data_IF_170327713798
#
_entry.id   IF_170327713798
#
_cell.length_a   1.000
_cell.length_b   1.000
_cell.length_c   1.000
_cell.angle_alpha   90.00
_cell.angle_beta   90.00
_cell.angle_gamma   90.00
#
_symmetry.space_group_name_H-M   'P 1'
#
loop_
_entity.id
_entity.type
_entity.pdbx_description
1 polymer ?
#
# COMPACT_ATOMS: atom_id res chain seq x y z
N UNK A 1 9.05 28.46 -30.92
CA UNK A 1 9.34 27.13 -30.56
C UNK A 1 9.18 26.73 -29.67
N UNK A 2 8.06 26.58 -29.16
CA UNK A 2 7.67 26.21 -27.33
C UNK A 2 8.06 24.99 -27.22
N UNK A 3 9.03 24.45 -26.29
CA UNK A 3 9.71 23.15 -26.11
C UNK A 3 8.23 22.90 -25.11
N UNK A 4 6.94 21.27 -26.05
CA UNK A 4 6.48 20.75 -24.88
C UNK A 4 6.91 20.71 -24.05
N UNK A 5 6.52 20.51 -22.76
CA UNK A 5 7.09 20.04 -21.23
C UNK A 5 6.54 18.42 -22.01
N UNK A 6 7.31 17.48 -21.92
CA UNK A 6 6.93 15.99 -22.03
C UNK A 6 7.01 15.61 -20.38
N UNK A 7 5.14 15.88 -20.09
CA UNK A 7 4.93 15.18 -18.72
C UNK A 7 5.60 13.83 -18.41
N UNK A 8 5.74 14.52 -17.29
CA UNK A 8 6.94 13.18 -15.99
C UNK A 8 5.65 11.98 -16.47
N UNK A 9 6.37 11.10 -17.35
CA UNK A 9 5.94 9.92 -17.24
C UNK A 9 5.44 8.77 -15.71
N UNK A 10 4.71 8.81 -15.06
CA UNK A 10 4.58 7.92 -13.95
C UNK A 10 4.01 7.13 -13.67
N UNK A 11 4.91 5.80 -13.17
CA UNK A 11 5.17 4.67 -13.02
C UNK A 11 5.47 3.98 -12.05
N UNK A 12 4.88 2.34 -11.23
CA UNK A 12 5.15 2.07 -10.54
C UNK A 12 6.60 2.03 -9.68
N UNK A 13 7.68 2.27 -10.95
CA UNK A 13 9.12 2.32 -10.69
C UNK A 13 9.94 3.22 -10.79
N UNK A 14 9.23 4.24 -11.15
CA UNK A 14 10.11 5.41 -11.39
C UNK A 14 10.20 6.45 -10.28
N UNK A 15 11.29 7.28 -10.10
CA UNK A 15 11.59 7.78 -9.20
C UNK A 15 11.82 9.53 -9.37
N UNK A 16 10.89 9.96 -10.28
CA UNK A 16 10.88 10.89 -10.75
C UNK A 16 10.51 12.27 -9.82
N UNK A 17 11.43 13.08 -9.25
CA UNK A 17 10.44 14.28 -8.02
C UNK A 17 9.07 15.19 -9.53
N UNK A 18 8.14 14.82 -8.67
CA UNK A 18 6.79 14.59 -8.44
C UNK A 18 6.79 16.12 -8.44
N UNK A 19 6.54 17.60 -9.25
CA UNK A 19 6.23 18.21 -9.61
C UNK A 19 5.26 18.95 -9.33
N UNK A 20 4.22 18.56 -9.75
CA UNK A 20 2.54 18.79 -9.66
C UNK A 20 1.80 17.82 -9.26
N UNK A 21 1.51 17.63 -7.80
CA UNK A 21 0.35 17.17 -6.93
C UNK A 21 -0.84 16.78 -7.68
N UNK A 22 -1.24 18.68 -7.74
CA UNK A 22 -2.81 18.41 -8.35
C UNK A 22 -3.13 18.13 -9.25
N UNK A 23 -2.26 18.19 -10.49
CA UNK A 23 -2.22 17.29 -11.73
C UNK A 23 -2.39 15.73 -11.64
N UNK A 24 -1.27 15.23 -10.99
CA UNK A 24 -1.49 13.73 -10.22
C UNK A 24 -3.06 13.37 -9.92
N UNK A 25 -3.63 13.86 -8.82
CA UNK A 25 -4.68 14.10 -8.21
C UNK A 25 -5.53 13.69 -9.33
N UNK A 26 -6.24 14.78 -10.45
CA UNK A 26 -6.65 14.90 -11.15
C UNK A 26 -6.82 13.17 -12.30
N UNK A 27 -5.47 12.92 -12.66
CA UNK A 27 -5.52 12.31 -13.53
C UNK A 27 -5.53 10.77 -12.91
N UNK A 28 -5.34 10.38 -11.60
CA UNK A 28 -5.22 9.32 -11.21
C UNK A 28 -6.62 9.15 -10.13
N UNK A 29 -7.65 9.77 -10.39
CA UNK A 29 -8.63 9.99 -9.78
C UNK A 29 -8.38 10.16 -8.07
N UNK A 30 -7.63 10.71 -8.09
CA UNK A 30 -7.25 10.50 -6.28
C UNK A 30 -8.34 12.15 -5.64
N UNK A 31 -9.08 12.33 -4.47
CA UNK A 31 -9.47 13.23 -4.03
C UNK A 31 -8.51 13.40 -2.87
N UNK A 32 -8.86 15.03 -2.34
CA UNK A 32 -7.93 15.55 -1.32
C UNK A 32 -8.42 14.89 -0.06
N UNK A 33 -7.78 14.93 0.96
CA UNK A 33 -8.08 13.98 2.56
C UNK A 33 -8.82 15.22 3.29
N UNK A 34 -8.60 16.93 3.09
CA UNK A 34 -8.98 17.97 4.20
C UNK A 34 -10.52 17.90 4.26
N UNK A 35 -11.38 17.63 3.79
CA UNK A 35 -12.53 17.55 4.02
C UNK A 35 -12.46 16.46 4.78
N UNK A 36 -11.84 15.26 5.21
CA UNK A 36 -11.87 13.94 5.79
C UNK A 36 -11.11 14.60 7.39
N UNK A 37 -10.20 15.24 7.29
CA UNK A 37 -9.23 15.35 8.67
C UNK A 37 -10.01 15.56 10.07
N UNK A 38 -11.20 16.32 9.71
CA UNK A 38 -12.20 16.82 11.30
C UNK A 38 -12.57 15.26 11.83
N UNK A 39 -12.89 14.47 10.70
CA UNK A 39 -13.27 13.20 11.16
C UNK A 39 -12.46 11.99 12.06
N UNK A 40 -10.70 12.68 12.27
CA UNK A 40 -10.17 12.19 12.85
C UNK A 40 -9.92 11.92 14.18
N UNK A 41 -10.59 11.57 15.24
CA UNK A 41 -10.20 11.97 16.61
C UNK A 41 -8.74 12.40 16.94
N UNK A 42 -7.68 11.80 16.30
CA UNK A 42 -6.36 12.02 16.18
C UNK A 42 -5.62 11.80 14.63
N UNK A 43 -4.86 12.68 14.30
CA UNK A 43 -4.45 12.42 13.11
C UNK A 43 -2.77 11.64 13.54
N UNK A 44 -2.60 11.20 12.09
CA UNK A 44 -1.30 10.48 12.19
C UNK A 44 -0.35 11.79 12.22
N UNK A 45 1.65 11.47 12.32
CA UNK A 45 2.13 12.35 11.93
C UNK A 45 2.56 12.93 10.20
N UNK A 46 2.16 12.10 9.17
CA UNK A 46 1.84 11.44 7.85
C UNK A 46 0.53 12.83 7.63
N UNK A 47 -0.45 12.39 8.40
CA UNK A 47 -2.01 13.08 8.03
C UNK A 47 -1.86 14.34 8.54
N UNK A 48 -1.05 14.99 9.10
CA UNK A 48 -1.09 16.60 10.20
C UNK A 48 0.09 17.14 9.22
N UNK A 49 1.23 16.32 8.63
CA UNK A 49 2.19 16.69 7.58
C UNK A 49 1.87 16.98 6.41
N UNK A 50 0.10 17.04 5.78
CA UNK A 50 0.16 16.59 4.17
C UNK A 50 0.62 15.71 3.73
N UNK A 51 1.74 14.57 4.20
CA UNK A 51 2.33 14.01 3.32
C UNK A 51 1.49 12.78 3.09
N UNK A 52 0.33 12.54 3.51
CA UNK A 52 -0.89 11.59 3.00
C UNK A 52 -1.94 12.61 2.89
N UNK A 53 -1.60 13.09 1.70
CA UNK A 53 -2.76 14.18 1.32
C UNK A 53 -3.87 13.76 0.37
N UNK A 54 -3.80 12.59 -0.13
CA UNK A 54 -4.13 11.42 -1.47
C UNK A 54 -5.16 10.67 -0.91
N UNK A 55 -6.75 10.39 -0.99
CA UNK A 55 -7.63 9.54 -0.45
C UNK A 55 -8.17 8.70 -1.77
N UNK A 56 -9.53 7.66 -1.78
CA UNK A 56 -10.06 6.96 -2.62
C UNK A 56 -10.92 6.43 -1.49
N UNK A 57 -12.70 6.64 -0.93
CA UNK A 57 -13.54 6.25 -0.59
C UNK A 57 -13.35 6.53 0.97
N UNK A 58 -12.21 6.88 1.51
CA UNK A 58 -11.69 6.79 2.93
C UNK A 58 -12.62 7.14 3.70
N UNK A 59 -13.81 7.89 3.19
CA UNK A 59 -15.09 7.93 4.13
C UNK A 59 -15.93 6.85 4.62
N UNK A 60 -15.81 5.97 3.98
CA UNK A 60 -16.44 4.69 4.40
C UNK A 60 -15.60 3.83 5.35
N UNK A 61 -14.39 4.06 5.34
CA UNK A 61 -13.97 3.21 6.37
C UNK A 61 -14.06 4.14 7.32
N UNK A 62 -14.14 5.37 7.67
CA UNK A 62 -14.09 6.60 8.63
C UNK A 62 -15.78 6.10 9.28
N UNK A 63 -16.68 5.90 8.22
CA UNK A 63 -18.15 5.41 8.48
C UNK A 63 -18.14 4.18 9.44
N UNK A 64 -17.47 3.28 9.07
CA UNK A 64 -17.25 2.17 10.01
C UNK A 64 -16.72 2.16 11.13
N UNK A 65 -15.41 2.68 11.20
CA UNK A 65 -15.00 3.44 12.58
C UNK A 65 -15.98 3.83 13.98
N UNK A 66 -17.08 5.12 12.63
CA UNK A 66 -17.60 5.85 13.54
C UNK A 66 -18.89 4.59 14.24
N UNK A 67 -19.58 3.86 13.15
CA UNK A 67 -20.05 2.90 13.48
C UNK A 67 -20.02 1.79 14.07
N UNK A 68 -18.57 1.28 14.62
CA UNK A 68 -17.63 0.43 15.41
C UNK A 68 -18.16 -0.90 14.26
N UNK A 69 -17.67 -1.42 12.90
CA UNK A 69 -18.28 -1.87 12.24
C UNK A 69 -16.42 -2.97 11.87
N UNK A 70 -16.28 -3.57 11.33
CA UNK A 70 -15.35 -4.12 11.27
C UNK A 70 -14.79 -3.72 9.68
N UNK A 71 -13.42 -3.36 9.69
CA UNK A 71 -12.64 -2.69 8.33
C UNK A 71 -11.52 -3.72 7.88
N UNK A 72 -11.16 -3.76 7.39
CA UNK A 72 -9.12 -4.33 6.76
C UNK A 72 -8.39 -3.27 6.60
N UNK A 73 -7.12 -3.07 6.55
CA UNK A 73 -5.93 -2.64 6.63
C UNK A 73 -5.39 -3.39 5.89
N UNK A 74 -4.70 -3.39 4.12
CA UNK A 74 -4.05 -4.14 3.84
C UNK A 74 -2.99 -3.37 2.49
N UNK A 75 -1.57 -4.29 3.29
CA UNK A 75 -0.44 -3.21 2.32
C UNK A 75 0.62 -4.93 2.61
N UNK A 76 2.10 -4.62 2.08
CA UNK A 76 2.76 -5.59 2.21
C UNK A 76 4.63 -4.96 1.93
N UNK A 77 4.81 -6.02 1.45
CA UNK A 77 6.79 -5.47 1.67
C UNK A 77 7.11 -6.59 0.71
N UNK A 78 7.91 -6.05 -1.05
CA UNK A 78 8.36 -6.79 -1.55
C UNK A 78 9.61 -7.14 -0.93
N UNK A 79 10.25 -8.59 -1.10
CA UNK A 79 11.36 -9.03 -0.21
C UNK A 79 12.58 -8.67 -1.14
N UNK A 80 13.06 -7.26 -0.97
CA UNK A 80 14.59 -6.83 -2.07
C UNK A 80 15.81 -5.92 -1.27
N UNK A 81 15.21 -6.14 0.04
CA UNK A 81 16.83 -5.91 0.90
C UNK A 81 15.71 -5.73 2.12
N UNK A 82 17.03 -4.64 2.56
CA UNK A 82 17.04 -4.09 4.40
C UNK A 82 15.57 -3.28 4.41
N UNK A 83 14.73 -3.51 5.24
CA UNK A 83 13.64 -2.28 5.84
C UNK A 83 14.36 -1.15 6.33
N UNK A 84 13.86 0.27 5.36
CA UNK A 84 14.35 1.73 5.71
C UNK A 84 13.12 2.09 5.83
N UNK A 85 13.59 3.73 6.05
CA UNK A 85 13.14 4.68 6.23
C UNK A 85 11.20 4.91 5.23
N UNK A 86 11.75 4.08 3.99
CA UNK A 86 10.64 4.12 3.01
C UNK A 86 9.76 3.42 3.37
N UNK A 87 9.64 1.68 3.47
CA UNK A 87 9.47 0.81 3.91
C UNK A 87 8.24 1.40 5.15
N UNK A 88 8.79 2.03 6.45
CA UNK A 88 8.73 2.58 7.66
C UNK A 88 7.32 3.60 7.67
N UNK A 89 7.45 4.41 6.54
CA UNK A 89 6.38 5.48 6.37
C UNK A 89 4.53 4.62 5.70
N UNK A 90 4.88 3.47 4.75
CA UNK A 90 3.71 2.65 4.72
C UNK A 90 3.51 1.83 6.72
N UNK A 91 4.00 1.24 7.27
CA UNK A 91 3.91 0.08 7.69
C UNK A 91 3.55 1.14 9.07
N UNK A 92 3.84 2.37 9.31
CA UNK A 92 3.59 3.52 10.18
C UNK A 92 1.89 3.61 9.98
N UNK A 93 1.21 3.87 8.97
CA UNK A 93 -0.02 3.99 8.98
C UNK A 93 -1.02 2.60 8.85
N UNK A 94 -0.33 1.63 8.43
CA UNK A 94 -0.66 0.42 8.88
C UNK A 94 -0.67 0.11 10.12
N UNK A 95 -0.04 0.57 11.23
CA UNK A 95 -0.45 0.56 12.57
C UNK A 95 -1.09 1.85 13.00
N UNK A 96 -1.33 2.89 12.33
CA UNK A 96 -2.17 3.63 12.86
C UNK A 96 -3.58 3.40 12.25
N UNK A 97 -3.75 3.22 10.61
CA UNK A 97 -5.53 2.91 10.42
C UNK A 97 -5.82 1.43 11.26
N UNK A 98 -4.60 0.48 11.65
CA UNK A 98 -5.44 -0.98 12.92
C UNK A 98 -5.81 -0.01 14.49
N UNK A 99 -4.83 1.08 14.52
CA UNK A 99 -5.34 1.61 15.87
C UNK A 99 -6.45 2.32 15.92
N UNK A 100 -7.84 2.83 14.59
CA UNK A 100 -8.24 3.67 14.54
C UNK A 100 -9.87 2.64 15.21
N UNK A 101 -10.16 1.91 15.37
CA UNK A 101 -10.97 0.72 15.65
C UNK A 101 -10.10 -0.60 16.27
N UNK A 102 -10.67 -1.51 17.48
CA UNK A 102 -10.45 -2.40 18.01
C UNK A 102 -10.96 -3.80 17.00
N UNK A 103 -11.48 -3.08 16.16
CA UNK A 103 -12.51 -4.58 15.09
C UNK A 103 -11.45 -4.22 13.71
N UNK A 104 -10.29 -3.68 13.62
CA UNK A 104 -9.75 -3.71 12.70
C UNK A 104 -8.41 -5.47 12.56
N UNK A 105 -8.34 -5.64 11.39
CA UNK A 105 -7.93 -6.78 10.70
C UNK A 105 -7.17 -5.99 9.35
N UNK A 106 -5.58 -6.43 10.24
CA UNK A 106 -4.47 -6.01 8.99
C UNK A 106 -4.35 -7.30 8.42
N UNK A 107 -3.68 -7.18 6.65
CA UNK A 107 -2.96 -8.16 6.24
C UNK A 107 -1.78 -7.44 5.89
N UNK A 108 -0.68 -8.21 5.71
CA UNK A 108 0.46 -7.88 5.78
C UNK A 108 1.18 -9.20 4.76
N UNK A 109 1.23 -8.75 3.20
CA UNK A 109 1.50 -9.55 1.94
C UNK A 109 3.07 -9.27 1.99
N UNK A 110 4.06 -10.04 2.23
CA UNK A 110 5.18 -10.63 1.94
C UNK A 110 5.33 -10.98 0.02
N UNK A 111 5.01 -9.99 -1.02
CA UNK A 111 4.84 -10.33 -1.95
C UNK A 111 6.71 -11.27 -2.84
N UNK A 112 6.64 -11.97 -2.27
CA UNK A 112 7.79 -13.16 -3.07
C UNK A 112 7.75 -13.39 -4.06
N UNK A 113 6.57 -13.55 -4.52
CA UNK A 113 6.25 -13.75 -5.96
C UNK A 113 7.17 -12.65 -7.12
N UNK A 114 6.63 -11.71 -6.43
CA UNK A 114 6.80 -10.34 -7.22
C UNK A 114 8.19 -10.63 -7.72
N UNK A 115 9.16 -10.48 -6.11
CA UNK A 115 10.44 -10.71 -5.85
C UNK A 115 10.98 -11.86 -7.13
N UNK A 116 10.69 -12.70 -7.08
CA UNK A 116 10.96 -13.49 -7.80
C UNK A 116 11.32 -13.33 -9.17
N UNK A 117 9.46 -12.59 -9.32
CA UNK A 117 9.34 -12.80 -11.47
C UNK A 117 10.29 -11.73 -11.65
N UNK A 118 9.87 -10.32 -11.17
CA UNK A 118 11.27 -8.88 -11.22
C UNK A 118 12.65 -8.85 -11.29
N UNK A 119 12.85 -9.43 -10.11
CA UNK A 119 14.48 -9.77 -9.83
C UNK A 119 14.94 -11.00 -9.72
N UNK A 120 14.44 -11.80 -9.70
CA UNK A 120 15.20 -13.51 -9.28
C UNK A 120 15.27 -14.32 -8.27
N UNK A 121 14.93 -13.20 -7.17
CA UNK A 121 15.19 -13.77 -5.65
C UNK A 121 14.39 -14.82 -5.32
N UNK A 122 15.13 -15.79 -5.10
CA UNK A 122 14.84 -17.31 -4.98
C UNK A 122 13.77 -17.17 -3.48
N UNK A 123 12.73 -17.99 -3.35
CA UNK A 123 11.72 -18.00 -2.35
C UNK A 123 12.74 -18.50 -0.72
N UNK A 124 13.40 -19.07 -0.85
CA UNK A 124 14.36 -19.14 -0.06
C UNK A 124 15.12 -17.50 0.90
N UNK A 125 15.33 -16.67 -0.21
CA UNK A 125 16.04 -15.67 0.26
C UNK A 125 15.12 -14.98 1.01
N UNK A 126 13.94 -14.87 -0.12
CA UNK A 126 12.37 -13.93 0.31
C UNK A 126 11.82 -14.45 1.55
N UNK A 127 12.03 -15.82 1.82
CA UNK A 127 11.46 -16.07 3.19
C UNK A 127 12.86 -15.44 4.73
N UNK A 128 13.89 -15.40 4.40
CA UNK A 128 14.81 -15.17 5.24
C UNK A 128 14.57 -13.67 5.22
N UNK A 129 14.70 -12.80 4.33
CA UNK A 129 14.38 -11.62 4.28
C UNK A 129 12.70 -10.93 4.96
N UNK A 130 11.62 -12.08 4.51
CA UNK A 130 10.20 -11.45 5.10
C UNK A 130 10.25 -11.44 6.66
N UNK A 131 11.30 -12.56 7.14
CA UNK A 131 11.62 -12.77 8.71
C UNK A 131 11.57 -11.21 9.32
N UNK A 132 12.84 -10.80 8.77
CA UNK A 132 13.26 -9.57 9.50
C UNK A 132 12.39 -8.51 9.28
N UNK A 133 11.49 -8.40 7.80
CA UNK A 133 10.85 -7.27 7.41
C UNK A 133 9.35 -7.43 8.62
N UNK A 134 8.97 -8.82 9.03
CA UNK A 134 7.66 -9.03 9.73
C UNK A 134 8.32 -8.57 11.30
N UNK A 135 9.49 -8.42 12.13
CA UNK A 135 10.19 -8.45 13.05
C UNK A 135 10.28 -6.73 13.07
N UNK A 136 10.20 -5.98 12.16
CA UNK A 136 10.90 -4.58 11.99
C UNK A 136 9.20 -3.52 11.91
N UNK A 137 8.29 -4.04 11.57
CA UNK A 137 7.02 -3.77 11.94
C UNK A 137 5.69 -4.46 13.07
N UNK A 138 6.12 -5.04 13.31
CA UNK A 138 6.02 -5.71 14.75
C UNK A 138 6.59 -4.67 15.80
N UNK A 139 7.86 -4.54 15.89
CA UNK A 139 8.71 -3.35 16.66
C UNK A 139 8.07 -2.00 16.40
N UNK A 140 7.71 -1.58 15.45
CA UNK A 140 6.88 0.00 15.01
C UNK A 140 5.70 -0.42 15.52
N UNK A 141 4.82 -1.17 16.82
CA UNK A 141 3.38 -1.54 16.91
C UNK A 141 2.36 -2.08 16.41
N UNK A 142 2.76 -2.68 15.47
CA UNK A 142 1.79 -3.28 14.88
C UNK A 142 1.30 -4.44 15.50
N UNK A 143 0.10 -4.71 15.52
CA UNK A 143 -0.88 -6.07 16.82
C UNK A 143 -0.48 -7.25 16.14
N UNK A 144 0.10 -8.17 16.86
CA UNK A 144 0.15 -9.39 15.84
C UNK A 144 -1.30 -10.33 16.46
N UNK A 145 -1.91 -10.20 17.18
CA UNK A 145 -3.47 -10.72 17.60
C UNK A 145 -4.55 -10.23 16.23
N UNK A 146 -4.13 -9.14 15.85
CA UNK A 146 -5.23 -8.80 14.72
C UNK A 146 -4.06 -8.17 13.35
N UNK A 147 -3.51 -8.89 13.19
CA UNK A 147 -2.84 -9.45 12.07
C UNK A 147 -2.89 -10.91 11.21
N UNK A 148 -2.64 -11.00 10.15
CA UNK A 148 -2.75 -11.57 9.37
C UNK A 148 -1.59 -11.59 8.56
N UNK A 149 -0.31 -12.01 8.52
CA UNK A 149 0.96 -11.73 7.69
C UNK A 149 0.86 -12.92 6.96
N UNK A 150 1.78 -13.37 5.90
CA UNK A 150 1.38 -14.04 4.64
C UNK A 150 2.58 -14.27 3.64
N UNK A 151 3.46 -15.00 3.09
CA UNK A 151 3.91 -15.41 2.09
C UNK A 151 2.64 -15.22 1.05
N UNK A 152 3.07 -14.61 -0.20
CA UNK A 152 2.26 -15.08 -1.37
C UNK A 152 2.51 -15.92 -2.06
N UNK A 153 3.34 -16.87 -1.93
CA UNK A 153 3.44 -17.80 -2.65
C UNK A 153 3.13 -18.87 -2.10
N UNK A 154 2.52 -19.34 -0.61
CA UNK A 154 2.15 -19.93 -0.12
C UNK A 154 0.55 -19.72 0.40
N UNK A 155 0.06 -18.25 0.42
CA UNK A 155 -1.48 -17.70 0.70
C UNK A 155 -2.30 -18.30 -0.69
N UNK A 156 -2.77 -19.81 -0.67
CA UNK A 156 -3.60 -20.35 -1.84
C UNK A 156 -4.96 -19.63 -2.57
N UNK A 157 -5.44 -18.47 -1.20
CA UNK A 157 -6.54 -18.47 -1.68
C UNK A 157 -6.31 -16.63 -2.54
N UNK A 158 -5.08 -16.27 -2.38
CA UNK A 158 -4.58 -15.27 -3.12
C UNK A 158 -4.44 -15.60 -4.38
N UNK A 159 -3.71 -16.89 -4.69
CA UNK A 159 -2.97 -17.24 -6.20
C UNK A 159 -4.53 -17.98 -6.60
N UNK A 160 -5.35 -18.32 -5.58
CA UNK A 160 -6.25 -18.67 -6.57
C UNK A 160 -7.90 -17.20 -7.19
N UNK A 161 -7.23 -16.74 -6.42
CA UNK A 161 -7.76 -15.30 -6.99
C UNK A 161 -7.49 -14.33 -8.04
N UNK A 162 -6.53 -14.03 -7.70
CA UNK A 162 -5.01 -13.61 -9.13
C UNK A 162 -5.53 -14.32 -9.91
N UNK A 163 -6.20 -15.84 -10.20
CA UNK A 163 -6.06 -16.23 -11.74
C UNK A 163 -8.10 -16.09 -12.01
N UNK A 164 -8.86 -15.83 -10.99
CA UNK A 164 -10.23 -15.53 -11.16
C UNK A 164 -10.20 -13.68 -11.72
N UNK A 165 -9.60 -12.85 -11.09
CA UNK A 165 -9.11 -11.67 -11.74
C UNK A 165 -8.46 -11.14 -12.79
N UNK A 166 -7.26 -12.23 -12.60
CA UNK A 166 -6.46 -12.04 -14.63
C UNK A 166 -7.75 -12.25 -15.87
N UNK A 167 -8.75 -13.25 -15.67
CA UNK A 167 -9.77 -12.74 -16.71
C UNK A 167 -9.95 -11.22 -16.65
N UNK A 168 -10.34 -10.26 -16.21
CA UNK A 168 -10.72 -8.80 -16.39
C UNK A 168 -9.85 -8.35 -17.00
N UNK A 169 -8.33 -9.20 -16.98
CA UNK A 169 -6.88 -7.76 -17.19
C UNK A 169 -6.74 -8.46 -19.01
N UNK A 170 -6.86 -7.33 -19.93
CA UNK A 170 -5.94 -7.87 -21.05
C UNK A 170 -4.76 -7.26 -20.99
N UNK A 171 -4.12 -7.64 -21.99
CA UNK A 171 -2.95 -7.51 -22.58
C UNK A 171 -2.56 -5.96 -22.87
N UNK A 172 -3.56 -5.34 -23.17
CA UNK A 172 -3.77 -3.71 -23.77
C UNK A 172 -3.80 -2.95 -22.28
N UNK A 173 -4.50 -3.25 -21.82
CA UNK A 173 -4.48 -3.28 -20.36
C UNK A 173 -3.34 -2.89 -19.53
N UNK A 174 -2.95 -4.14 -19.53
CA UNK A 174 -1.31 -4.11 -18.55
C UNK A 174 -0.41 -3.31 -19.41
N UNK A 175 -0.23 -3.22 -21.10
CA UNK A 175 0.79 -2.50 -21.48
C UNK A 175 0.06 -0.69 -21.35
N UNK A 176 -1.13 -0.38 -21.23
CA UNK A 176 -1.57 1.25 -20.63
C UNK A 176 -0.89 1.23 -19.52
N UNK A 177 -1.03 0.69 -18.67
CA UNK A 177 -1.12 0.81 -16.74
C UNK A 177 0.94 1.08 -17.03
N UNK A 178 1.33 -0.06 -17.19
CA UNK A 178 2.45 -0.63 -16.52
C UNK A 178 3.60 -0.27 -17.72
N UNK A 179 3.23 0.26 -18.65
CA UNK A 179 4.46 -0.35 -20.34
C UNK A 179 4.41 -1.09 -21.08
#
# INVERSE_FOLDING_TARGET
>A
MEREEEGQRLDPWGSGVIKDYGRLQSEFGIEGIDRLLPRFKKLSPHLSRGIDFGQRDLGRILDAVDSNKPFAVMSGIKPEGTFHLGNKMTADDMVFFQSLSGKTTVFYAIADVEAYCDNGISFQESSKMAVQNVADILALGLDPERTVAYMQSEEMRVMRLMTIFSRGITNNMLRAIYG
#
